data_IF_775552191792
#
_entry.id   IF_775552191792
#
_cell.length_a   1.000
_cell.length_b   1.000
_cell.length_c   1.000
_cell.angle_alpha   90.00
_cell.angle_beta   90.00
_cell.angle_gamma   90.00
#
_symmetry.space_group_name_H-M   'P 1'
#
loop_
_entity.id
_entity.type
_entity.pdbx_description
1 polymer ?
#
# COMPACT_ATOMS: atom_id res chain seq x y z
N UNK A 1 1.22 -0.51 15.29
CA UNK A 1 -0.52 -1.27 15.47
C UNK A 1 -0.35 -2.77 14.92
N UNK A 2 -1.08 -3.49 15.05
CA UNK A 2 -1.22 -4.95 15.40
C UNK A 2 -1.61 -5.43 13.51
N UNK A 3 -1.28 -6.18 12.78
CA UNK A 3 -2.22 -6.47 11.63
C UNK A 3 -3.04 -7.56 11.19
N UNK A 4 -4.17 -7.37 11.92
CA UNK A 4 -5.52 -7.99 12.26
C UNK A 4 -6.56 -8.70 11.23
N UNK A 5 -7.15 -9.65 11.60
CA UNK A 5 -8.00 -10.01 9.86
C UNK A 5 -7.39 -11.04 8.90
N UNK A 6 -6.25 -11.38 9.51
CA UNK A 6 -5.58 -12.02 8.29
C UNK A 6 -5.26 -13.43 8.63
N UNK A 7 -5.15 -14.48 7.97
CA UNK A 7 -4.30 -15.64 8.47
C UNK A 7 -3.49 -15.34 9.37
N UNK A 8 -3.07 -16.38 10.19
CA UNK A 8 -1.67 -15.97 10.73
C UNK A 8 -0.09 -15.96 10.02
N UNK A 9 -0.19 -16.39 9.06
CA UNK A 9 0.91 -16.80 8.21
C UNK A 9 0.86 -15.82 7.46
N UNK A 10 0.09 -14.93 6.76
CA UNK A 10 0.01 -13.69 6.09
C UNK A 10 0.51 -12.58 7.42
N UNK A 11 -0.07 -12.71 8.45
CA UNK A 11 -0.07 -11.76 9.19
C UNK A 11 1.68 -11.78 9.96
N UNK A 12 1.82 -12.82 9.69
CA UNK A 12 3.35 -13.17 10.40
C UNK A 12 4.69 -12.90 9.23
N UNK A 13 4.09 -12.75 7.85
CA UNK A 13 4.78 -12.55 6.85
C UNK A 13 4.67 -11.22 6.84
N UNK A 14 4.08 -9.86 6.91
CA UNK A 14 3.55 -8.56 6.92
C UNK A 14 4.12 -7.49 7.81
N UNK A 15 4.32 -8.57 9.21
CA UNK A 15 4.94 -8.27 10.25
C UNK A 15 6.22 -8.42 10.62
N UNK A 16 7.07 -9.34 10.06
CA UNK A 16 8.69 -9.17 9.15
C UNK A 16 9.04 -8.33 8.15
N UNK A 17 7.78 -8.13 7.26
CA UNK A 17 8.40 -6.87 6.38
C UNK A 17 8.19 -5.65 7.08
N UNK A 18 7.10 -5.19 7.84
CA UNK A 18 7.12 -4.30 8.68
C UNK A 18 8.70 -3.60 9.42
N UNK A 19 8.71 -4.80 10.38
CA UNK A 19 9.85 -4.52 10.93
C UNK A 19 11.49 -4.65 10.25
N UNK A 20 11.56 -4.82 8.91
CA UNK A 20 12.37 -4.71 8.01
C UNK A 20 12.86 -3.37 7.24
N UNK A 21 11.14 -2.42 7.00
CA UNK A 21 11.13 -1.48 6.89
C UNK A 21 11.16 -0.62 7.50
N UNK A 22 11.25 -0.46 8.84
CA UNK A 22 11.09 0.44 9.85
C UNK A 22 12.31 1.13 9.73
N UNK A 23 13.52 0.37 9.67
CA UNK A 23 15.17 1.30 9.87
C UNK A 23 15.22 2.04 8.28
N UNK A 24 14.51 1.11 6.87
CA UNK A 24 14.17 2.40 5.77
C UNK A 24 13.14 3.29 5.85
N UNK A 25 12.66 3.41 6.57
CA UNK A 25 11.87 4.94 7.10
C UNK A 25 12.19 5.54 7.94
N UNK A 26 13.36 5.31 8.65
CA UNK A 26 13.95 6.54 10.02
C UNK A 26 14.80 6.86 9.45
N UNK A 27 15.63 5.87 7.41
CA UNK A 27 16.62 6.95 7.49
C UNK A 27 16.41 7.42 6.08
N UNK A 28 17.66 8.52 5.50
CA UNK A 28 17.01 9.31 4.31
C UNK A 28 16.31 8.97 3.32
N UNK A 29 16.11 7.80 3.18
CA UNK A 29 15.54 7.63 1.90
C UNK A 29 14.20 7.32 2.33
N UNK A 30 13.50 7.28 3.15
CA UNK A 30 12.26 7.37 4.13
C UNK A 30 11.11 6.30 3.07
N UNK A 31 10.12 6.70 2.88
CA UNK A 31 9.21 5.93 2.66
C UNK A 31 9.22 5.74 1.21
N UNK A 32 10.10 6.33 0.50
CA UNK A 32 10.64 6.15 -1.50
C UNK A 32 11.58 4.96 -1.26
N UNK A 33 12.59 4.35 -0.16
CA UNK A 33 13.46 3.58 0.16
C UNK A 33 12.52 2.24 0.26
N UNK A 34 11.41 2.50 1.14
CA UNK A 34 10.42 1.33 1.37
C UNK A 34 9.49 0.50 0.12
N UNK A 35 9.04 1.65 -0.61
CA UNK A 35 8.39 1.06 -2.08
C UNK A 35 9.09 0.59 -2.67
N UNK A 36 10.07 0.98 -2.86
CA UNK A 36 11.31 0.29 -3.75
C UNK A 36 11.53 -1.05 -3.22
N UNK A 37 11.69 -0.79 -1.98
CA UNK A 37 12.07 -2.55 -1.26
C UNK A 37 11.09 -4.03 -1.84
N UNK A 38 9.71 -3.24 -1.09
CA UNK A 38 8.48 -3.54 -1.50
C UNK A 38 7.85 -4.33 -3.28
N UNK A 39 8.39 -3.24 -3.85
CA UNK A 39 8.40 -3.57 -5.53
C UNK A 39 9.85 -4.60 -5.72
N UNK A 40 11.28 -4.52 -5.57
CA UNK A 40 12.09 -5.28 -6.22
C UNK A 40 11.83 -6.70 -5.33
N UNK A 41 10.51 -6.18 -3.99
CA UNK A 41 10.26 -8.41 -3.79
C UNK A 41 9.38 -8.64 -4.58
N UNK A 42 8.47 -8.26 -5.10
CA UNK A 42 7.46 -8.05 -5.87
C UNK A 42 6.33 -8.49 -4.59
N UNK A 43 6.26 -7.95 -3.58
CA UNK A 43 4.68 -7.73 -2.77
C UNK A 43 3.94 -7.06 -3.44
N UNK A 44 2.75 -8.38 -3.17
CA UNK A 44 1.25 -7.68 -3.48
C UNK A 44 0.92 -6.70 -3.25
N UNK A 45 0.49 -6.00 -4.18
CA UNK A 45 -0.09 -4.25 -4.04
C UNK A 45 -1.36 -4.21 -2.96
N UNK A 46 -2.09 -4.71 -2.41
CA UNK A 46 -2.73 -4.91 -1.13
C UNK A 46 -1.86 -5.01 0.33
N UNK A 47 -0.81 -6.23 0.21
CA UNK A 47 0.38 -6.41 1.34
C UNK A 47 1.04 -5.08 1.11
N UNK A 48 1.38 -4.46 0.23
CA UNK A 48 2.46 -3.34 0.08
C UNK A 48 1.15 -1.54 1.00
N UNK A 49 0.06 -1.99 0.58
CA UNK A 49 -0.73 -0.96 0.77
C UNK A 49 -1.01 -1.75 2.57
N UNK A 50 -1.13 -2.32 3.24
CA UNK A 50 -0.77 -2.67 4.34
C UNK A 50 -0.02 -2.67 5.62
N UNK A 51 1.20 -3.14 4.83
CA UNK A 51 2.65 -2.67 5.35
C UNK A 51 3.18 -1.18 5.34
N UNK A 52 2.67 -0.21 4.40
CA UNK A 52 2.66 1.19 4.27
C UNK A 52 1.91 1.74 5.28
N UNK A 53 0.48 1.23 5.27
CA UNK A 53 -0.46 1.72 6.64
C UNK A 53 0.32 1.67 7.70
N UNK A 54 0.42 0.48 7.70
CA UNK A 54 1.03 0.05 9.41
C UNK A 54 2.33 1.36 9.85
N UNK A 55 3.48 1.25 8.89
CA UNK A 55 4.20 2.46 8.92
C UNK A 55 4.09 4.03 9.54
N UNK A 56 2.98 4.24 8.28
CA UNK A 56 2.22 5.51 8.91
C UNK A 56 1.79 5.61 9.42
N UNK A 57 1.68 4.57 10.95
CA UNK A 57 0.77 4.59 12.07
C UNK A 57 -1.00 4.36 11.81
N UNK A 58 -1.70 4.71 12.79
CA UNK A 58 -3.23 4.84 13.05
C UNK A 58 -3.96 6.66 12.79
N UNK A 59 -4.84 6.84 11.85
CA UNK A 59 -4.59 7.38 11.69
C UNK A 59 -6.54 7.56 10.49
N UNK A 60 -7.17 8.65 10.51
CA UNK A 60 -8.57 8.55 9.40
C UNK A 60 -8.13 8.88 8.07
N UNK A 61 -7.13 8.92 7.63
CA UNK A 61 -6.59 9.10 6.23
C UNK A 61 -5.37 7.96 6.10
N UNK A 62 -4.78 7.28 6.84
CA UNK A 62 -3.87 6.43 7.07
C UNK A 62 -3.61 5.17 5.81
N UNK A 63 -5.23 5.19 5.63
CA UNK A 63 -5.48 3.87 4.37
C UNK A 63 -5.40 4.79 3.17
N UNK A 64 -5.75 5.70 3.30
CA UNK A 64 -5.69 6.45 1.70
C UNK A 64 -4.67 7.02 1.60
N UNK A 65 -3.95 7.95 2.59
CA UNK A 65 -2.21 8.09 2.58
C UNK A 65 -1.47 6.57 1.46
N UNK A 66 -1.51 5.63 2.44
CA UNK A 66 -1.03 4.14 2.24
C UNK A 66 -1.54 3.78 0.61
N UNK A 67 -2.43 3.87 0.05
CA UNK A 67 -2.75 3.77 -1.19
C UNK A 67 -2.35 4.31 -2.22
N UNK A 68 -2.30 5.78 -1.69
CA UNK A 68 -1.71 6.94 -3.14
C UNK A 68 -0.30 6.37 -2.82
N UNK A 69 0.39 6.43 -1.37
CA UNK A 69 2.02 6.57 -1.70
C UNK A 69 2.29 4.95 -2.76
N UNK A 70 1.55 3.76 -1.84
CA UNK A 70 1.92 2.32 -2.91
C UNK A 70 1.72 2.88 -4.67
N UNK A 71 0.09 3.16 -4.77
CA UNK A 71 0.20 3.29 -6.13
C UNK A 71 0.93 4.04 -7.32
N UNK A 72 1.03 5.52 -6.31
CA UNK A 72 2.29 6.48 -7.56
C UNK A 72 3.80 5.89 -6.95
N UNK A 73 4.16 4.81 -6.68
CA UNK A 73 5.98 4.40 -6.23
C UNK A 73 5.73 3.73 -8.20
N UNK A 74 7.29 4.37 -8.01
CA UNK A 74 7.88 3.22 -9.52
C UNK A 74 7.99 2.52 -9.44
N UNK A 75 7.18 1.27 -10.85
CA UNK A 75 7.48 0.09 -10.58
C UNK A 75 5.60 -0.60 -10.61
N UNK A 76 4.80 0.39 -9.72
CA UNK A 76 3.10 0.25 -9.96
C UNK A 76 2.25 0.84 -10.69
N UNK A 77 2.62 1.28 -11.77
CA UNK A 77 2.29 2.28 -13.09
C UNK A 77 0.93 1.43 -13.90
N UNK A 78 1.18 -0.10 -13.58
CA UNK A 78 0.03 -1.00 -13.97
C UNK A 78 -1.17 -1.34 -13.16
N UNK A 79 -0.87 -1.39 -12.03
CA UNK A 79 -1.70 -1.45 -10.90
C UNK A 79 -2.85 0.00 -11.14
N UNK A 80 -1.75 0.98 -10.56
CA UNK A 80 -2.32 2.73 -11.13
C UNK A 80 -3.40 2.16 -12.43
N UNK A 81 -3.22 2.14 -13.50
CA UNK A 81 -4.13 2.25 -14.51
C UNK A 81 -4.97 1.64 -14.33
N UNK A 82 -5.20 0.40 -13.79
CA UNK A 82 -6.46 -0.71 -13.63
C UNK A 82 -6.84 -0.19 -12.78
N UNK A 83 -6.42 0.58 -11.80
CA UNK A 83 -7.02 1.25 -10.41
C UNK A 83 -7.78 2.37 -11.20
N UNK A 84 -7.93 3.17 -11.87
CA UNK A 84 -7.92 4.67 -12.26
C UNK A 84 -9.21 4.10 -13.19
N UNK A 85 -8.73 3.70 -14.60
CA UNK A 85 -9.79 2.38 -15.44
C UNK A 85 -11.03 2.15 -14.42
N UNK A 86 -10.91 1.17 -13.40
CA UNK A 86 -12.11 1.19 -12.69
C UNK A 86 -12.73 2.13 -11.81
N UNK A 87 -12.26 3.03 -11.42
CA UNK A 87 -12.98 4.12 -11.04
C UNK A 87 -13.38 4.65 -11.77
N UNK A 88 -13.11 5.39 -12.97
CA UNK A 88 -13.50 6.58 -14.29
C UNK A 88 -15.24 5.37 -14.48
N UNK A 89 -14.54 3.93 -14.53
CA UNK A 89 -16.22 3.14 -14.84
C UNK A 89 -17.24 3.24 -13.50
N UNK A 90 -16.69 3.58 -12.16
CA UNK A 90 -17.51 3.82 -11.33
C UNK A 90 -18.41 5.17 -11.72
N UNK A 91 -16.98 6.24 -11.92
CA UNK A 91 -18.00 7.18 -11.47
C UNK A 91 -18.84 7.29 -13.09
N UNK A 92 -18.68 6.88 -14.05
CA UNK A 92 -19.64 6.79 -15.34
C UNK A 92 -21.24 6.16 -14.69
N UNK A 93 -20.81 5.16 -14.59
CA UNK A 93 -21.70 4.11 -14.51
C UNK A 93 -22.65 4.78 -12.68
N UNK A 94 -22.10 5.22 -12.02
CA UNK A 94 -22.88 6.50 -10.86
C UNK A 94 -23.35 7.41 -11.84
N UNK A 95 -23.13 7.93 -13.14
CA UNK A 95 -24.15 9.26 -12.95
C UNK A 95 -25.03 8.44 -14.41
N UNK A 96 -24.71 7.33 -14.46
CA UNK A 96 -26.08 7.30 -15.31
C UNK A 96 -26.93 6.60 -14.60
N UNK A 97 -27.03 6.45 -13.65
CA UNK A 97 -28.23 5.72 -12.04
C UNK A 97 -28.39 7.10 -11.81
N UNK A 98 -28.60 8.41 -12.04
CA UNK A 98 -28.95 9.50 -11.04
C UNK A 98 -30.17 10.57 -11.90
#
# INVERSE_FOLDING_TARGET
MAITGLSPERTARLEALVDECRPLLAGDGGMAAVQRLLSERRVEVLDAVVITRELLGAGPTSLVEAKTIVLTSPGRGRELRVHEQFMDGLEQNGALGQ
#
